data_IF_918440885851
#
_entry.id   IF_918440885851
#
_cell.length_a   1.000
_cell.length_b   1.000
_cell.length_c   1.000
_cell.angle_alpha   90.00
_cell.angle_beta   90.00
_cell.angle_gamma   90.00
#
_symmetry.space_group_name_H-M   'P 1'
#
loop_
_entity.id
_entity.type
_entity.pdbx_description
1 polymer ?
#
# COMPACT_ATOMS: atom_id res chain seq x y z
N UNK A 1 15.45 -57.84 2.20
CA UNK A 1 14.53 -57.18 1.60
C UNK A 1 14.00 -56.71 2.57
N UNK A 2 14.54 -55.88 3.29
CA UNK A 2 13.74 -54.44 4.72
C UNK A 2 13.04 -53.65 3.72
N UNK A 3 11.88 -53.79 4.55
CA UNK A 3 10.47 -52.72 3.70
C UNK A 3 10.42 -51.97 4.06
N UNK A 4 10.26 -50.61 2.80
CA UNK A 4 10.08 -48.66 2.93
C UNK A 4 8.83 -48.90 4.60
N UNK A 5 9.23 -48.05 5.61
CA UNK A 5 8.45 -47.82 6.43
C UNK A 5 8.33 -46.23 6.02
N UNK A 6 6.50 -45.87 6.19
CA UNK A 6 6.06 -44.23 5.44
C UNK A 6 6.65 -43.58 6.76
N UNK A 7 7.32 -42.25 6.03
CA UNK A 7 7.45 -41.00 6.87
C UNK A 7 6.36 -40.47 7.64
N UNK A 8 5.89 -40.45 8.89
CA UNK A 8 5.07 -39.93 9.45
C UNK A 8 3.90 -38.48 8.89
N UNK A 9 3.29 -38.05 8.44
CA UNK A 9 2.89 -36.75 8.14
C UNK A 9 3.08 -35.67 9.35
N UNK A 10 3.92 -34.61 9.22
CA UNK A 10 3.63 -33.66 10.23
C UNK A 10 2.53 -33.13 10.26
N UNK A 11 2.19 -33.29 11.34
CA UNK A 11 0.88 -31.81 11.49
C UNK A 11 1.52 -30.57 11.79
N UNK A 12 1.13 -29.86 10.67
CA UNK A 12 0.77 -28.26 10.20
C UNK A 12 0.22 -27.39 11.47
N UNK A 13 1.03 -26.55 12.07
CA UNK A 13 0.64 -25.88 12.92
C UNK A 13 -0.42 -25.05 12.20
N UNK A 14 -1.35 -24.88 11.99
CA UNK A 14 -1.99 -23.71 11.49
C UNK A 14 -2.09 -22.59 12.24
N UNK A 15 -1.12 -21.49 11.11
CA UNK A 15 -1.10 -20.25 11.93
C UNK A 15 -2.42 -19.81 11.29
N UNK A 16 -2.81 -19.17 12.62
CA UNK A 16 -4.15 -18.63 13.28
C UNK A 16 -4.07 -17.18 13.31
N UNK A 17 -4.05 -16.70 12.31
CA UNK A 17 -3.87 -15.10 11.41
C UNK A 17 -5.44 -14.87 11.96
N UNK A 18 -5.53 -14.80 13.33
CA UNK A 18 -7.01 -14.12 13.76
C UNK A 18 -6.43 -13.26 15.20
N UNK A 19 -5.82 -11.99 14.73
CA UNK A 19 -6.19 -10.99 16.04
C UNK A 19 -5.40 -9.95 15.25
N UNK A 20 -6.05 -9.09 14.43
CA UNK A 20 -6.21 -7.38 14.26
C UNK A 20 -7.79 -7.28 14.54
N UNK A 21 -8.14 -6.87 15.82
CA UNK A 21 -9.43 -5.68 16.08
C UNK A 21 -9.76 -5.04 15.23
N UNK A 22 -10.64 -4.99 14.91
CA UNK A 22 -11.33 -3.77 13.92
C UNK A 22 -11.56 -2.73 14.90
N UNK A 23 -10.36 -1.87 14.26
CA UNK A 23 -10.63 -0.31 15.10
C UNK A 23 -11.38 0.27 14.26
N UNK A 24 -12.49 1.29 15.03
CA UNK A 24 -13.20 2.14 14.80
C UNK A 24 -12.63 3.44 14.16
N UNK A 25 -12.99 3.68 13.44
CA UNK A 25 -12.74 4.61 12.61
C UNK A 25 -13.44 5.78 12.94
N UNK A 26 -12.93 6.84 13.49
CA UNK A 26 -13.28 8.02 14.13
C UNK A 26 -13.40 8.74 12.75
N UNK A 27 -14.62 9.04 12.52
CA UNK A 27 -15.06 9.88 11.21
C UNK A 27 -14.89 11.67 11.09
N UNK A 28 -14.13 12.71 12.60
CA UNK A 28 -13.96 13.69 12.71
C UNK A 28 -12.17 13.76 12.34
N UNK A 29 -12.52 14.30 11.14
CA UNK A 29 -10.88 14.81 10.37
C UNK A 29 -11.08 16.10 10.23
N UNK A 30 -10.33 16.97 11.83
CA UNK A 30 -9.83 18.60 11.38
C UNK A 30 -9.93 19.13 10.07
N UNK A 31 -10.79 20.22 9.50
CA UNK A 31 -10.58 20.87 8.44
C UNK A 31 -9.21 21.91 8.52
N UNK A 32 -8.18 20.94 8.00
CA UNK A 32 -6.71 22.00 8.29
C UNK A 32 -7.38 23.26 7.00
N UNK A 33 -6.40 24.58 7.92
CA UNK A 33 -6.43 25.40 6.45
C UNK A 33 -5.13 25.47 6.33
N UNK A 34 -5.01 25.97 4.65
CA UNK A 34 -3.64 25.94 3.89
C UNK A 34 -2.81 27.31 5.13
N UNK A 35 -2.31 26.69 5.37
CA UNK A 35 -0.87 27.19 6.36
C UNK A 35 0.46 26.04 6.35
N UNK A 36 1.44 26.47 6.41
CA UNK A 36 3.02 25.39 5.91
C UNK A 36 2.38 24.38 6.59
N UNK A 37 2.59 23.10 5.65
CA UNK A 37 2.72 21.91 6.07
C UNK A 37 3.95 21.65 7.01
N UNK A 38 3.78 21.70 8.02
CA UNK A 38 4.67 21.35 9.58
C UNK A 38 5.60 19.84 9.37
N UNK A 39 6.75 19.86 8.82
CA UNK A 39 7.05 18.83 8.78
C UNK A 39 7.58 18.21 10.01
N UNK A 40 6.90 16.86 10.72
CA UNK A 40 7.21 16.78 12.11
C UNK A 40 8.26 16.01 12.08
N UNK A 41 9.55 16.86 13.01
CA UNK A 41 11.00 16.57 13.11
C UNK A 41 11.25 15.29 13.33
N UNK A 42 10.37 14.77 14.69
CA UNK A 42 10.51 13.64 15.06
C UNK A 42 10.52 12.69 14.03
N UNK A 43 10.01 12.70 13.61
CA UNK A 43 9.55 11.30 12.41
C UNK A 43 10.22 11.44 11.15
N UNK A 44 10.63 12.89 10.81
CA UNK A 44 11.41 13.14 9.40
C UNK A 44 12.32 13.45 9.45
N UNK A 45 13.20 13.48 10.78
CA UNK A 45 14.69 14.47 11.01
C UNK A 45 15.70 14.01 10.06
N UNK A 46 15.81 12.39 9.77
CA UNK A 46 16.86 11.67 8.81
C UNK A 46 16.81 12.33 7.49
N UNK A 47 15.67 12.07 6.90
CA UNK A 47 15.03 12.58 5.85
C UNK A 47 15.51 13.84 5.71
N UNK A 48 14.97 14.32 6.36
CA UNK A 48 15.47 16.30 6.14
C UNK A 48 16.44 16.54 6.40
N UNK A 49 17.53 15.95 6.97
CA UNK A 49 19.08 16.19 6.86
C UNK A 49 19.91 15.94 5.78
N UNK A 50 19.31 14.80 5.13
CA UNK A 50 19.81 14.49 3.81
C UNK A 50 19.34 14.98 2.62
N UNK A 51 17.65 15.69 2.25
CA UNK A 51 17.21 16.10 1.52
C UNK A 51 17.07 17.43 1.15
N UNK A 52 16.80 18.19 2.70
CA UNK A 52 16.60 19.78 2.79
C UNK A 52 14.86 20.17 2.82
N UNK A 53 14.59 21.12 3.86
CA UNK A 53 13.37 21.26 3.75
C UNK A 53 12.71 21.85 2.91
N UNK A 54 13.34 22.41 1.68
CA UNK A 54 12.47 22.36 0.42
C UNK A 54 12.25 21.30 -0.08
N UNK A 55 13.05 19.86 -0.27
CA UNK A 55 12.68 19.09 -0.94
C UNK A 55 11.79 18.04 -0.62
N UNK A 56 12.18 18.16 1.06
CA UNK A 56 10.88 17.63 2.25
C UNK A 56 9.06 18.30 1.69
N UNK A 57 9.33 19.62 1.78
CA UNK A 57 7.94 20.42 1.62
C UNK A 57 7.73 20.29 0.52
N UNK A 58 7.91 19.58 -0.56
CA UNK A 58 7.56 19.49 -1.97
C UNK A 58 7.19 17.78 -1.75
N UNK A 59 7.78 17.06 -1.48
CA UNK A 59 6.99 15.60 -1.25
C UNK A 59 5.87 15.85 -0.18
N UNK A 60 5.89 16.27 0.78
CA UNK A 60 4.63 16.67 1.71
C UNK A 60 3.54 17.67 1.08
N UNK A 61 3.43 17.69 -0.09
CA UNK A 61 2.68 18.34 -0.92
C UNK A 61 2.34 17.38 -2.24
N UNK A 62 2.63 16.35 -2.67
CA UNK A 62 3.32 15.88 -4.15
C UNK A 62 1.83 14.49 -3.85
N UNK A 63 0.78 14.39 -4.80
CA UNK A 63 0.07 13.37 -4.97
C UNK A 63 0.67 12.60 -6.17
N UNK A 64 0.71 11.61 -5.76
CA UNK A 64 1.07 10.45 -6.48
C UNK A 64 0.04 9.83 -7.31
N UNK A 65 0.30 9.27 -8.51
CA UNK A 65 -0.43 7.93 -9.05
C UNK A 65 0.27 7.01 -9.23
N UNK A 66 0.44 5.58 -8.68
CA UNK A 66 0.99 4.90 -9.28
C UNK A 66 0.52 3.60 -9.80
N UNK A 67 0.38 3.13 -10.85
CA UNK A 67 -0.06 1.74 -11.89
C UNK A 67 0.27 1.06 -11.82
N UNK A 68 0.08 -0.43 -11.52
CA UNK A 68 0.53 -2.15 -11.29
C UNK A 68 0.80 -1.63 -9.52
N UNK A 69 0.27 -3.08 -9.18
CA UNK A 69 0.27 -3.36 -7.98
C UNK A 69 0.56 -4.72 -7.66
N UNK A 70 1.23 -5.62 -8.15
CA UNK A 70 1.94 -6.48 -8.60
C UNK A 70 3.40 -6.16 -7.05
N UNK A 71 4.31 -6.95 -6.78
CA UNK A 71 5.65 -6.86 -5.89
C UNK A 71 6.16 -5.73 -6.22
N UNK A 72 6.40 -5.22 -7.10
CA UNK A 72 7.34 -3.78 -7.09
C UNK A 72 6.55 -2.99 -6.83
N UNK A 73 5.54 -3.07 -7.16
CA UNK A 73 4.26 -2.24 -7.19
C UNK A 73 3.99 -1.59 -5.56
N UNK A 74 3.69 -2.60 -5.06
CA UNK A 74 4.12 -2.63 -3.46
C UNK A 74 4.73 -1.81 -3.00
N UNK A 75 6.33 -2.72 -3.13
CA UNK A 75 7.79 -1.75 -2.72
C UNK A 75 7.61 -0.74 -2.58
N UNK A 76 7.13 -0.03 -3.83
CA UNK A 76 7.34 1.49 -4.24
C UNK A 76 6.39 2.34 -3.22
N UNK A 77 5.07 1.71 -3.06
CA UNK A 77 3.79 2.41 -2.97
C UNK A 77 4.59 2.48 -1.15
N UNK A 78 4.96 1.23 -0.33
CA UNK A 78 5.25 1.72 0.75
C UNK A 78 6.54 2.58 0.62
N UNK A 79 7.77 2.28 0.05
CA UNK A 79 8.67 3.58 0.35
C UNK A 79 7.91 5.01 -0.20
N UNK A 80 6.29 5.15 -0.92
CA UNK A 80 6.05 6.78 -1.09
C UNK A 80 5.61 6.97 0.33
N UNK A 81 4.80 6.09 0.76
CA UNK A 81 4.29 6.33 1.76
C UNK A 81 4.87 6.55 3.23
N UNK A 82 6.20 5.80 3.60
CA UNK A 82 7.06 5.87 4.41
C UNK A 82 8.23 7.10 4.46
N UNK A 83 8.14 7.54 2.56
CA UNK A 83 8.42 9.03 2.28
C UNK A 83 7.62 10.10 3.04
N UNK A 84 6.58 9.95 3.40
CA UNK A 84 5.74 11.05 4.18
C UNK A 84 5.11 12.32 2.71
N UNK A 85 5.09 11.41 1.57
CA UNK A 85 3.93 12.36 0.16
C UNK A 85 2.65 12.52 0.83
N UNK A 86 1.52 13.72 0.68
CA UNK A 86 1.07 13.87 0.76
C UNK A 86 -0.10 12.88 0.33
N UNK A 87 -0.28 12.13 -0.62
CA UNK A 87 -1.43 11.56 -0.83
C UNK A 87 -0.61 10.59 -2.09
N UNK A 88 -1.83 9.29 -2.07
CA UNK A 88 -1.10 8.18 -2.85
C UNK A 88 -2.31 7.18 -3.80
N UNK A 89 -2.10 7.83 -5.20
CA UNK A 89 -3.62 6.76 -5.55
C UNK A 89 -2.85 5.74 -6.04
N UNK A 90 -3.22 4.51 -5.63
CA UNK A 90 -2.58 2.85 -6.28
C UNK A 90 -3.73 2.24 -7.24
N UNK A 91 -3.34 2.26 -8.26
CA UNK A 91 -4.25 2.02 -9.53
C UNK A 91 -3.50 0.18 -9.74
N UNK A 92 -4.38 -0.61 -10.31
CA UNK A 92 -4.24 -1.97 -10.92
C UNK A 92 -5.92 -2.60 -11.23
N UNK A 93 -5.79 -3.37 -12.19
CA UNK A 93 -6.83 -3.94 -13.28
C UNK A 93 -6.82 -5.59 -12.45
N UNK A 94 -5.80 -6.23 -12.28
CA UNK A 94 -5.51 -7.42 -12.09
C UNK A 94 -5.87 -7.87 -10.81
N UNK A 95 -6.32 -9.43 -11.06
CA UNK A 95 -6.89 -9.58 -9.74
C UNK A 95 -5.62 -10.38 -8.92
N UNK A 96 -5.88 -10.78 -7.59
CA UNK A 96 -4.65 -11.32 -6.70
C UNK A 96 -4.36 -12.72 -7.33
N UNK A 97 -3.26 -13.39 -7.50
CA UNK A 97 -2.83 -14.15 -8.19
C UNK A 97 -1.91 -15.76 -7.14
N UNK A 98 -2.17 -16.66 -7.11
CA UNK A 98 -0.99 -17.52 -6.30
C UNK A 98 0.73 -16.87 -6.57
N UNK A 99 1.02 -16.32 -7.39
CA UNK A 99 2.76 -16.06 -7.64
C UNK A 99 2.46 -14.42 -6.64
N UNK A 100 1.51 -13.69 -6.79
CA UNK A 100 1.35 -12.46 -5.92
C UNK A 100 2.02 -12.85 -4.54
N UNK A 101 1.31 -13.64 -3.59
CA UNK A 101 1.48 -14.14 -2.10
C UNK A 101 3.57 -14.42 -1.57
N UNK A 102 3.72 -14.69 -2.84
CA UNK A 102 5.57 -14.75 -2.84
C UNK A 102 6.29 -12.93 -3.02
N UNK A 103 5.76 -12.65 -3.53
CA UNK A 103 5.75 -11.23 -3.58
C UNK A 103 5.41 -9.79 -2.98
N UNK A 104 3.91 -9.89 -2.68
CA UNK A 104 3.39 -9.27 -2.10
C UNK A 104 2.90 -9.53 -0.84
N UNK A 105 3.49 -9.10 0.65
CA UNK A 105 3.80 -9.40 1.68
C UNK A 105 2.45 -9.07 2.37
N UNK A 106 1.62 -8.57 1.33
CA UNK A 106 0.05 -8.26 2.57
C UNK A 106 -0.91 -8.66 1.66
N UNK A 107 -0.91 -9.51 0.59
CA UNK A 107 -1.55 -10.33 0.42
C UNK A 107 -1.91 -11.59 1.24
N UNK A 108 -2.88 -12.75 1.62
CA UNK A 108 -3.25 -13.84 2.00
C UNK A 108 -4.09 -14.20 0.90
N UNK A 109 -3.77 -15.79 1.21
CA UNK A 109 -4.85 -16.58 0.77
C UNK A 109 -5.89 -16.29 0.43
N UNK A 110 -7.11 -15.89 1.50
CA UNK A 110 -8.23 -15.17 1.09
C UNK A 110 -8.43 -14.42 0.06
N UNK A 111 -7.35 -13.39 -0.40
CA UNK A 111 -7.40 -12.39 -1.26
C UNK A 111 -7.79 -13.27 -2.73
N UNK A 112 -6.50 -14.45 -2.91
CA UNK A 112 -6.66 -15.02 -4.24
C UNK A 112 -7.99 -15.57 -4.46
N UNK A 113 -8.20 -16.48 -3.26
CA UNK A 113 -9.57 -17.48 -3.46
C UNK A 113 -10.82 -16.52 -3.96
N UNK A 114 -10.60 -15.33 -2.92
CA UNK A 114 -12.11 -14.57 -3.37
C UNK A 114 -11.87 -13.66 -4.73
N UNK A 115 -10.50 -13.37 -5.65
CA UNK A 115 -10.29 -12.89 -6.82
C UNK A 115 -10.45 -11.17 -6.56
N UNK A 116 -9.65 -10.85 -5.28
CA UNK A 116 -10.00 -9.58 -4.91
C UNK A 116 -8.75 -8.83 -6.02
N UNK A 117 -8.88 -7.23 -6.44
CA UNK A 117 -8.20 -6.74 -7.28
C UNK A 117 -7.21 -6.50 -5.93
N UNK A 118 -5.90 -6.44 -6.65
CA UNK A 118 -4.50 -6.04 -6.28
C UNK A 118 -4.69 -4.90 -5.35
N UNK A 119 -4.50 -3.68 -6.03
CA UNK A 119 -5.29 -2.50 -5.55
C UNK A 119 -5.38 -2.21 -4.35
N UNK A 120 -6.88 -2.62 -4.27
CA UNK A 120 -8.16 -3.18 -3.50
C UNK A 120 -7.60 -3.90 -2.45
N UNK A 121 -6.69 -4.75 -2.02
CA UNK A 121 -6.20 -6.12 -1.37
C UNK A 121 -5.63 -5.11 -0.82
N UNK A 122 -4.52 -4.40 -0.81
CA UNK A 122 -3.45 -4.22 0.11
C UNK A 122 -3.61 -2.96 0.33
N UNK A 123 -5.00 -1.85 0.14
CA UNK A 123 -5.16 -0.66 0.14
C UNK A 123 -4.86 -0.32 1.66
N UNK A 124 -5.50 -0.95 2.66
CA UNK A 124 -5.70 -0.67 3.92
C UNK A 124 -4.37 -0.83 4.64
N UNK A 125 -3.64 -1.84 3.75
CA UNK A 125 -2.41 -2.13 5.13
C UNK A 125 -1.13 -0.94 4.56
N UNK A 126 -1.49 -0.39 3.40
CA UNK A 126 -0.17 0.81 3.04
C UNK A 126 -0.88 1.65 3.61
N UNK A 127 -2.42 2.15 3.94
CA UNK A 127 -2.56 3.32 4.71
C UNK A 127 -2.20 3.21 5.97
N UNK A 128 -2.08 2.37 6.26
CA UNK A 128 -1.58 2.01 8.14
C UNK A 128 -0.03 2.40 8.35
N UNK A 129 0.54 2.33 6.93
CA UNK A 129 1.81 2.62 7.05
C UNK A 129 2.20 4.29 7.41
N UNK A 130 1.55 5.03 7.40
CA UNK A 130 1.73 6.57 7.76
C UNK A 130 0.31 6.92 7.31
N UNK A 131 -0.11 7.53 8.75
CA UNK A 131 -1.69 8.01 8.91
C UNK A 131 -1.53 9.65 8.37
N UNK A 132 -0.39 9.82 8.36
CA UNK A 132 -0.84 11.67 7.52
C UNK A 132 -0.40 11.24 6.15
N UNK A 133 -0.50 10.45 5.63
CA UNK A 133 -0.55 10.01 3.81
C UNK A 133 -2.11 9.52 3.73
N UNK A 134 -2.67 10.18 2.65
CA UNK A 134 -4.37 9.71 2.15
C UNK A 134 -3.66 8.78 0.93
N UNK A 135 -4.39 7.59 1.15
CA UNK A 135 -4.45 6.46 0.04
C UNK A 135 -5.62 6.11 -0.33
N UNK A 136 -5.67 6.04 -1.71
CA UNK A 136 -6.72 5.50 -2.68
C UNK A 136 -5.94 4.58 -3.51
N UNK A 137 -7.79 3.73 -3.55
CA UNK A 137 -7.23 2.97 -5.44
C UNK A 137 -8.35 3.37 -6.18
N UNK A 138 -7.62 2.84 -7.63
CA UNK A 138 -8.65 2.37 -9.03
C UNK A 138 -8.23 1.32 -9.19
N UNK A 139 -10.10 1.17 -9.75
CA UNK A 139 -8.91 0.02 -11.14
C UNK A 139 -9.98 0.00 -12.61
N UNK A 140 -9.81 1.25 -12.62
CA UNK A 140 -9.90 1.76 -14.35
C UNK A 140 -9.40 1.41 -15.42
N UNK A 141 -9.76 0.70 -15.96
CA UNK A 141 -8.85 0.48 -16.92
C UNK A 141 -7.94 1.31 -18.09
N UNK A 142 -6.64 1.54 -18.26
CA UNK A 142 -5.80 2.55 -18.86
C UNK A 142 -5.77 1.55 -20.19
N UNK A 143 -5.92 2.01 -21.45
CA UNK A 143 -5.65 1.67 -22.32
C UNK A 143 -5.77 3.04 -23.67
N UNK A 144 -5.16 2.44 -24.71
CA UNK A 144 -5.19 3.82 -25.99
C UNK A 144 -6.26 4.93 -26.12
N UNK A 145 -7.46 4.78 -25.40
CA UNK A 145 -8.74 5.57 -25.57
C UNK A 145 -8.88 6.09 -24.44
N UNK A 146 -8.19 5.64 -22.94
CA UNK A 146 -8.30 6.23 -21.85
C UNK A 146 -7.92 7.86 -22.35
N UNK A 147 -8.98 8.33 -21.43
CA UNK A 147 -8.94 9.99 -21.34
C UNK A 147 -7.99 10.02 -19.74
N UNK A 148 -6.48 10.81 -20.24
CA UNK A 148 -5.38 11.11 -19.64
C UNK A 148 -6.06 12.32 -18.77
N UNK A 149 -7.16 13.21 -18.68
CA UNK A 149 -7.17 14.67 -18.32
C UNK A 149 -7.19 14.00 -16.70
N UNK A 150 -8.28 13.05 -16.10
CA UNK A 150 -8.12 12.70 -14.80
C UNK A 150 -6.14 12.78 -14.20
N UNK A 151 -5.46 12.70 -15.00
CA UNK A 151 -3.75 13.12 -14.23
C UNK A 151 -3.21 14.31 -14.31
N UNK A 152 -4.53 15.20 -14.78
CA UNK A 152 -3.92 16.79 -14.39
C UNK A 152 -3.99 16.57 -12.33
N UNK A 153 -4.35 15.98 -11.86
CA UNK A 153 -4.82 16.15 -10.41
C UNK A 153 -3.56 15.58 -9.77
N UNK A 154 -2.08 15.44 -10.62
CA UNK A 154 -1.16 14.08 -10.18
C UNK A 154 -0.07 15.16 -10.37
N UNK A 155 0.04 16.52 -11.00
CA UNK A 155 0.61 17.34 -11.57
C UNK A 155 1.09 18.46 -10.69
#
# INVERSE_FOLDING_TARGET
>A
MEGFQPVAARQGEEASCSSWGAGSVNTNLPNMPTESVEIDDALYSRQRYVLGDTAMQKMAKSHVFLSGMGGLGLEIAKNLVLAGIKALTIHDTEECQAWDLGTNFFLCEDDVVSMRNRAEAVLQHIAELNPYVHVTSSSVPLNETTDLSFLHKYQ
#
